data_IF_847690759874
#
_entry.id   IF_847690759874
#
_cell.length_a   1.000
_cell.length_b   1.000
_cell.length_c   1.000
_cell.angle_alpha   90.00
_cell.angle_beta   90.00
_cell.angle_gamma   90.00
#
_symmetry.space_group_name_H-M   'P 1'
#
loop_
_entity.id
_entity.type
_entity.pdbx_description
1 polymer ?
#
# COMPACT_ATOMS: atom_id res chain seq x y z
N UNK A 1 26.72 5.48 -1.91
CA UNK A 1 25.47 4.45 -2.05
C UNK A 1 25.17 4.45 -4.03
N UNK A 2 24.82 3.36 -3.75
CA UNK A 2 24.15 2.95 -5.35
C UNK A 2 22.64 3.37 -5.24
N UNK A 3 22.65 4.26 -6.38
CA UNK A 3 21.16 4.40 -6.57
C UNK A 3 20.04 3.54 -6.17
N UNK A 4 18.88 3.89 -5.78
CA UNK A 4 17.80 2.86 -6.06
C UNK A 4 17.45 2.82 -7.60
N UNK A 5 17.28 1.65 -7.85
CA UNK A 5 16.72 1.43 -9.22
C UNK A 5 14.81 1.37 -9.47
N UNK A 6 14.38 2.49 -9.91
CA UNK A 6 12.80 2.57 -10.24
C UNK A 6 12.56 1.44 -10.29
N UNK A 7 12.91 0.59 -11.13
CA UNK A 7 12.05 -0.38 -12.25
C UNK A 7 12.60 -1.75 -11.32
N UNK A 8 13.30 -2.24 -11.10
CA UNK A 8 14.02 -2.88 -9.94
C UNK A 8 13.26 -3.30 -8.22
N UNK A 9 13.14 -1.96 -7.72
CA UNK A 9 12.39 -2.24 -7.05
C UNK A 9 10.98 -1.96 -6.88
N UNK A 10 10.45 -1.69 -7.93
CA UNK A 10 9.24 -1.72 -8.34
C UNK A 10 8.54 -2.71 -8.80
N UNK A 11 9.39 -3.68 -9.29
CA UNK A 11 8.86 -4.95 -9.32
C UNK A 11 9.24 -5.80 -8.69
N UNK A 12 10.17 -5.55 -7.58
CA UNK A 12 10.59 -6.59 -6.54
C UNK A 12 9.19 -5.98 -5.47
N UNK A 13 9.03 -4.80 -5.24
CA UNK A 13 7.19 -4.87 -4.15
C UNK A 13 6.21 -5.61 -4.81
N UNK A 14 5.70 -5.52 -5.84
CA UNK A 14 4.92 -6.23 -7.27
C UNK A 14 5.23 -7.29 -6.27
N UNK A 15 6.01 -8.20 -6.96
CA UNK A 15 6.51 -9.43 -6.54
C UNK A 15 5.85 -10.31 -4.94
N UNK A 16 6.41 -8.90 -3.91
CA UNK A 16 5.93 -9.21 -2.34
C UNK A 16 4.28 -9.10 -2.36
N UNK A 17 3.76 -7.87 -3.07
CA UNK A 17 2.47 -7.91 -3.49
C UNK A 17 1.61 -8.68 -3.65
N UNK A 18 1.91 -9.34 -4.40
CA UNK A 18 1.53 -10.95 -5.21
C UNK A 18 1.36 -12.03 -4.31
N UNK A 19 2.26 -12.17 -2.84
CA UNK A 19 2.80 -13.12 -2.12
C UNK A 19 2.27 -13.01 -1.07
N UNK A 20 1.85 -11.78 -0.45
CA UNK A 20 1.34 -10.96 1.02
C UNK A 20 -0.06 -10.63 0.70
N UNK A 21 -0.97 -11.98 1.46
CA UNK A 21 -2.21 -11.82 1.44
C UNK A 21 -2.85 -10.54 2.63
N UNK A 22 -1.89 -10.22 3.25
CA UNK A 22 -2.70 -9.15 4.26
C UNK A 22 -2.96 -7.87 3.40
N UNK A 23 -2.35 -7.59 2.33
CA UNK A 23 -2.51 -6.23 1.67
C UNK A 23 -3.89 -6.47 0.95
N UNK A 24 -4.31 -5.08 1.77
CA UNK A 24 -5.74 -4.80 0.52
C UNK A 24 -5.51 -3.78 -0.78
N UNK A 25 -6.18 -3.84 -1.47
CA UNK A 25 -5.94 -2.30 -3.11
C UNK A 25 -5.46 -1.06 -2.19
N UNK A 26 -6.34 -0.52 -0.98
CA UNK A 26 -6.13 0.57 -0.32
C UNK A 26 -4.69 0.72 0.35
N UNK A 27 -3.98 -0.35 0.76
CA UNK A 27 -2.54 -0.60 1.12
C UNK A 27 -1.72 -0.44 -0.34
N UNK A 28 -2.35 -1.21 -1.37
CA UNK A 28 -1.10 -1.25 -2.43
C UNK A 28 -1.74 0.38 -3.36
N UNK A 29 -2.62 0.96 -3.13
CA UNK A 29 -2.76 2.59 -3.69
C UNK A 29 -1.61 3.55 -2.85
N UNK A 30 -1.59 3.15 -1.43
CA UNK A 30 -0.66 3.63 -0.58
C UNK A 30 0.02 3.82 -0.73
N UNK A 31 1.45 2.87 -0.89
CA UNK A 31 2.16 2.49 -1.09
C UNK A 31 2.80 3.00 -2.14
N UNK A 32 2.36 2.83 -3.33
CA UNK A 32 2.44 3.17 -4.81
C UNK A 32 2.56 4.76 -5.03
N UNK A 33 1.47 5.62 -4.21
CA UNK A 33 1.48 7.35 -4.00
C UNK A 33 2.90 7.67 -2.97
N UNK A 34 3.41 6.74 -1.85
CA UNK A 34 4.57 7.04 -1.19
C UNK A 34 5.24 6.61 -1.95
N UNK A 35 5.62 5.74 -2.83
CA UNK A 35 6.60 5.57 -4.18
C UNK A 35 7.21 6.52 -4.65
N UNK A 36 5.20 7.27 -5.62
CA UNK A 36 6.10 8.33 -6.34
C UNK A 36 6.57 9.98 -5.81
N UNK A 37 6.25 10.09 -4.32
CA UNK A 37 6.53 10.88 -3.59
C UNK A 37 7.82 10.56 -3.38
N UNK A 38 8.48 9.14 -2.90
CA UNK A 38 9.79 9.15 -2.77
C UNK A 38 10.58 9.65 -3.91
N UNK A 39 10.06 8.95 -5.40
CA UNK A 39 10.73 9.24 -6.49
C UNK A 39 10.87 10.68 -6.65
N UNK A 40 10.14 11.31 -6.06
CA UNK A 40 10.16 13.08 -6.21
C UNK A 40 11.16 13.35 -5.81
N UNK A 41 11.52 13.11 -4.49
CA UNK A 41 13.04 13.24 -3.33
C UNK A 41 13.70 12.66 -3.58
N UNK A 42 13.92 11.97 -5.27
CA UNK A 42 14.76 11.30 -5.49
C UNK A 42 15.77 10.34 -4.85
N UNK A 43 14.86 9.93 -4.27
CA UNK A 43 15.25 8.34 -3.28
C UNK A 43 15.77 8.52 -1.79
N UNK A 44 15.65 9.91 -1.57
CA UNK A 44 16.66 9.96 0.07
C UNK A 44 15.91 8.84 1.21
N UNK A 45 16.88 8.63 2.53
CA UNK A 45 16.64 7.98 2.79
C UNK A 45 15.45 7.87 3.75
N UNK A 46 14.95 9.56 4.28
CA UNK A 46 13.76 9.51 4.58
C UNK A 46 13.50 10.92 4.26
N UNK A 47 11.85 10.99 4.00
CA UNK A 47 11.48 12.17 3.89
C UNK A 47 9.85 12.56 4.30
N UNK A 48 9.84 13.67 4.06
CA UNK A 48 8.52 14.36 5.00
C UNK A 48 7.33 14.07 4.55
N UNK A 49 6.22 14.01 4.84
CA UNK A 49 4.96 13.62 3.67
C UNK A 49 3.87 14.62 4.67
N UNK A 50 2.89 15.21 3.76
CA UNK A 50 1.76 16.11 4.47
C UNK A 50 0.65 14.29 4.20
N UNK A 51 -0.42 14.65 5.13
CA UNK A 51 -1.44 13.67 5.00
C UNK A 51 -2.30 13.50 4.19
N UNK A 52 -2.61 15.24 3.61
CA UNK A 52 -3.35 15.38 2.48
C UNK A 52 -2.83 15.16 1.27
N UNK A 53 -1.41 15.41 1.32
CA UNK A 53 -0.70 14.75 0.13
C UNK A 53 -0.73 13.50 -0.38
N UNK A 54 -0.37 12.82 0.83
CA UNK A 54 -0.25 11.17 0.64
C UNK A 54 -1.80 10.45 0.07
N UNK A 55 -2.33 11.32 0.93
CA UNK A 55 -3.88 10.90 0.85
C UNK A 55 -4.54 11.19 -0.68
N UNK A 56 -4.22 12.21 -1.35
CA UNK A 56 -4.68 12.62 -2.58
C UNK A 56 -3.39 11.81 -4.14
N UNK A 57 -2.22 11.22 -3.69
CA UNK A 57 -1.75 10.14 -4.60
C UNK A 57 -2.18 9.12 -4.36
N UNK A 58 -2.58 8.50 -2.89
CA UNK A 58 -3.07 7.18 -3.05
C UNK A 58 -4.45 7.24 -3.14
N UNK A 59 -5.45 7.95 -3.66
CA UNK A 59 -6.88 8.29 -3.81
C UNK A 59 -7.51 7.74 -3.20
N UNK A 60 -6.77 8.17 -1.07
CA UNK A 60 -8.03 7.48 -0.12
C UNK A 60 -8.66 8.82 0.29
N UNK A 61 -9.69 8.44 0.52
CA UNK A 61 -10.46 9.70 0.88
C UNK A 61 -11.00 10.11 2.42
N UNK A 62 -10.64 8.73 2.50
CA UNK A 62 -11.08 8.44 4.61
C UNK A 62 -9.77 8.67 5.07
N UNK A 63 -9.71 9.72 6.21
CA UNK A 63 -8.61 10.34 7.27
C UNK A 63 -8.10 8.37 8.00
N UNK A 64 -9.44 7.79 8.24
CA UNK A 64 -9.72 6.25 9.47
C UNK A 64 -8.69 5.44 8.38
N UNK A 65 -8.95 5.41 7.48
CA UNK A 65 -8.51 4.77 6.33
C UNK A 65 -6.87 4.55 6.13
N UNK A 66 -6.95 5.83 5.68
CA UNK A 66 -5.07 6.40 5.90
C UNK A 66 -4.38 5.57 7.21
N UNK A 67 -4.51 6.54 8.04
CA UNK A 67 -4.08 6.00 9.23
C UNK A 67 -4.37 4.57 9.66
N UNK A 68 -4.97 3.80 9.28
CA UNK A 68 -5.25 1.78 8.96
C UNK A 68 -3.93 1.23 8.61
N UNK A 69 -4.23 2.04 7.00
CA UNK A 69 -3.17 1.43 5.95
C UNK A 69 -2.47 1.85 6.44
N UNK A 70 -1.29 2.95 6.49
CA UNK A 70 0.48 3.58 6.70
C UNK A 70 0.47 2.82 7.86
N UNK A 71 -0.48 3.10 8.95
CA UNK A 71 0.32 1.50 10.17
C UNK A 71 0.32 0.38 9.87
N UNK A 72 -0.42 0.04 9.10
CA UNK A 72 -0.53 -1.66 8.95
C UNK A 72 0.65 -1.89 7.62
N UNK A 73 1.24 -0.70 6.91
CA UNK A 73 2.19 -0.89 6.17
C UNK A 73 3.46 -1.06 6.78
N UNK A 74 3.58 0.01 8.12
CA UNK A 74 4.89 0.44 8.37
C UNK A 74 5.23 -1.29 9.92
N UNK A 75 3.87 -1.68 9.79
CA UNK A 75 4.12 -3.28 10.92
C UNK A 75 4.11 -4.20 9.64
N UNK A 76 4.29 -3.95 8.74
CA UNK A 76 4.49 -5.14 7.87
C UNK A 76 5.97 -5.14 6.68
N UNK A 77 6.72 -3.53 7.59
CA UNK A 77 8.48 -3.28 7.00
C UNK A 77 8.32 -3.16 5.83
N UNK A 78 6.87 -2.60 4.74
CA UNK A 78 7.35 -2.38 3.46
C UNK A 78 7.77 -0.13 3.52
N UNK A 79 7.29 -0.10 4.88
CA UNK A 79 7.90 1.68 5.49
C UNK A 79 8.13 1.32 6.48
N UNK A 80 8.78 2.91 7.00
CA UNK A 80 8.60 3.39 8.20
C UNK A 80 8.19 4.57 8.57
N UNK A 81 7.23 4.14 9.60
CA UNK A 81 6.56 5.37 9.51
C UNK A 81 6.72 5.94 11.00
N UNK A 82 7.30 7.40 10.88
CA UNK A 82 7.38 7.86 12.29
C UNK A 82 6.51 9.62 12.08
N UNK A 83 4.90 8.86 12.61
CA UNK A 83 4.09 10.18 12.92
C UNK A 83 4.23 11.67 13.62
N UNK A 84 3.97 12.82 13.40
CA UNK A 84 4.21 13.66 14.03
C UNK A 84 3.29 14.72 13.67
N UNK A 85 3.14 15.28 15.06
CA UNK A 85 1.87 16.11 15.58
C UNK A 85 1.83 17.28 14.99
N UNK A 86 3.55 18.04 14.70
CA UNK A 86 3.64 19.68 13.92
C UNK A 86 3.39 19.29 12.34
N UNK A 87 2.02 20.50 12.08
CA UNK A 87 1.37 20.48 10.68
C UNK A 87 2.46 21.21 9.91
N UNK A 88 3.32 21.96 10.24
CA UNK A 88 4.61 22.27 9.70
C UNK A 88 5.71 21.08 9.11
N UNK A 89 6.08 20.16 10.05
CA UNK A 89 6.91 19.57 9.66
C UNK A 89 5.88 18.22 8.65
N UNK A 90 5.15 17.68 9.40
CA UNK A 90 4.41 16.44 8.38
C UNK A 90 4.98 15.04 9.05
N UNK A 91 4.55 14.24 8.91
CA UNK A 91 5.39 12.88 9.55
C UNK A 91 6.41 12.12 8.45
N UNK A 92 7.35 11.41 9.07
CA UNK A 92 8.76 11.07 8.30
C UNK A 92 8.31 9.77 8.15
N UNK A 93 8.74 9.44 6.90
CA UNK A 93 8.83 8.25 6.30
C UNK A 93 10.16 7.76 5.59
N UNK A 94 10.42 6.06 5.82
CA UNK A 94 11.81 6.13 5.14
C UNK A 94 10.83 4.48 4.59
N UNK A 95 11.17 4.32 3.02
CA UNK A 95 10.62 3.23 2.05
C UNK A 95 12.24 2.55 2.16
N UNK A 96 12.01 0.77 2.33
CA UNK A 96 12.61 0.03 2.10
C UNK A 96 13.20 -0.35 0.80
N UNK A 97 14.38 -0.74 -0.04
CA UNK A 97 14.48 -1.44 -0.75
C UNK A 97 14.54 -2.94 -1.25
N UNK A 98 13.91 -2.61 -2.25
CA UNK A 98 12.77 -4.15 -2.79
C UNK A 98 13.88 -4.77 -4.05
N UNK A 99 15.13 -3.68 -4.65
CA UNK A 99 15.55 -3.88 -5.96
C UNK A 99 17.13 -5.05 -5.65
N UNK A 100 17.63 -4.51 -4.56
CA UNK A 100 18.92 -5.52 -4.64
C UNK A 100 18.63 -7.00 -4.65
N UNK A 101 19.36 -7.61 -5.94
CA UNK A 101 19.10 -9.37 -5.93
C UNK A 101 20.37 -9.48 -5.24
N UNK A 102 21.44 -9.11 -4.74
CA UNK A 102 22.34 -9.86 -4.28
C UNK A 102 23.15 -9.32 -2.54
N UNK A 103 23.00 -10.27 -1.87
CA UNK A 103 23.94 -10.17 -0.64
C UNK A 103 23.55 -9.38 0.47
N UNK A 104 22.86 -10.40 1.66
CA UNK A 104 22.29 -9.47 2.76
C UNK A 104 20.95 -9.20 2.68
N UNK A 105 19.96 -10.00 2.74
CA UNK A 105 18.52 -9.38 3.69
C UNK A 105 19.06 -9.60 5.01
N UNK A 106 19.22 -8.70 5.45
CA UNK A 106 19.04 -8.39 7.08
C UNK A 106 18.02 -8.45 7.17
N UNK A 107 17.51 -9.57 7.36
CA UNK A 107 15.86 -9.62 7.92
C UNK A 107 15.62 -9.16 9.40
N UNK A 108 14.88 -7.71 9.55
CA UNK A 108 14.38 -7.36 10.33
C UNK A 108 13.25 -7.35 10.75
N UNK A 109 13.02 -9.01 10.79
CA UNK A 109 11.12 -9.44 11.86
C UNK A 109 11.95 -9.52 12.62
N UNK A 110 12.61 -8.10 13.82
CA UNK A 110 12.92 -8.59 15.02
C UNK A 110 12.77 -7.39 15.21
N UNK A 111 11.39 -7.04 16.34
CA UNK A 111 11.50 -6.01 16.86
C UNK A 111 11.80 -6.08 18.62
N UNK A 112 13.15 -5.99 19.03
CA UNK A 112 13.03 -6.56 20.45
C UNK A 112 12.32 -5.55 21.06
N UNK A 113 11.18 -6.28 21.74
CA UNK A 113 10.43 -5.45 23.27
C UNK A 113 11.58 -5.52 23.89
N UNK A 114 12.16 -3.92 24.57
CA UNK A 114 12.85 -4.03 25.62
C UNK A 114 12.16 -4.00 26.62
N UNK A 115 12.01 -5.45 27.75
CA UNK A 115 11.51 -5.22 29.16
C UNK A 115 12.75 -5.57 29.81
N UNK A 116 13.79 -5.16 30.59
CA UNK A 116 14.69 -4.80 31.50
C UNK A 116 14.62 -5.82 32.24
N UNK A 117 15.37 -7.05 33.11
CA UNK A 117 15.71 -7.29 34.43
C UNK A 117 15.29 -8.46 35.08
N UNK A 118 15.90 -9.54 35.28
CA UNK A 118 15.74 -10.40 36.21
C UNK A 118 16.05 -11.91 35.61
N UNK A 119 17.07 -12.44 35.85
CA UNK A 119 17.84 -13.62 35.56
C UNK A 119 17.53 -14.67 36.35
N UNK A 120 17.34 -16.01 35.79
CA UNK A 120 17.72 -17.08 36.78
C UNK A 120 17.94 -18.22 35.22
N UNK A 121 18.82 -18.68 35.76
CA UNK A 121 19.57 -20.23 34.19
C UNK A 121 18.62 -21.57 34.79
N UNK A 122 18.11 -22.29 33.80
CA UNK A 122 17.79 -23.61 34.27
C UNK A 122 18.18 -24.20 32.66
N UNK A 123 19.09 -24.99 32.49
CA UNK A 123 18.73 -26.06 31.43
C UNK A 123 17.84 -26.91 31.22
N UNK A 124 16.74 -26.92 30.52
CA UNK A 124 16.28 -28.56 30.29
C UNK A 124 16.06 -28.82 28.65
N UNK A 125 16.87 -29.60 28.42
CA UNK A 125 17.21 -30.30 26.96
C UNK A 125 15.53 -30.95 27.16
N UNK A 126 15.10 -30.72 25.73
CA UNK A 126 13.94 -31.89 25.39
C UNK A 126 13.87 -30.97 23.62
N UNK A 127 14.20 -32.84 23.09
CA UNK A 127 14.12 -32.61 21.75
C UNK A 127 12.83 -33.26 21.20
N UNK A 128 11.90 -32.73 20.45
CA UNK A 128 10.70 -33.01 19.69
C UNK A 128 10.26 -32.36 18.58
N UNK A 129 10.47 -32.86 17.79
CA UNK A 129 10.32 -33.60 16.60
C UNK A 129 8.97 -32.61 15.34
N UNK A 130 9.05 -32.02 14.24
CA UNK A 130 8.63 -31.91 12.96
C UNK A 130 7.70 -32.10 12.95
N UNK A 131 6.30 -31.02 12.83
CA UNK A 131 5.03 -31.39 11.74
C UNK A 131 5.40 -30.97 10.20
N UNK A 132 5.40 -32.19 9.45
CA UNK A 132 4.86 -31.83 8.41
C UNK A 132 3.45 -31.67 8.11
N UNK A 133 3.10 -30.33 7.26
CA UNK A 133 1.92 -30.30 6.61
C UNK A 133 1.97 -30.23 5.45
N UNK A 134 1.90 -31.29 4.58
CA UNK A 134 1.63 -32.30 3.16
C UNK A 134 -0.40 -31.62 3.14
N UNK A 135 -0.94 -30.36 2.45
CA UNK A 135 -2.32 -31.04 1.82
C UNK A 135 -2.05 -29.78 0.23
N UNK A 136 -2.32 -30.51 -0.65
CA UNK A 136 -2.83 -29.97 -1.98
C UNK A 136 -3.84 -28.96 -2.14
N UNK A 137 -3.80 -27.97 -2.80
CA UNK A 137 -4.43 -27.37 -3.62
C UNK A 137 -4.94 -26.68 -5.05
N UNK A 138 -4.69 -28.12 -5.61
CA UNK A 138 -5.22 -27.97 -7.21
C UNK A 138 -6.55 -26.77 -7.88
N UNK A 139 -6.32 -25.54 -7.84
CA UNK A 139 -6.99 -24.90 -7.95
C UNK A 139 -6.46 -23.77 -8.84
N UNK A 140 -5.41 -23.79 -9.37
CA UNK A 140 -5.22 -22.58 -9.87
C UNK A 140 -5.01 -22.38 -11.77
N UNK A 141 -5.70 -23.49 -12.22
CA UNK A 141 -5.46 -23.56 -14.14
C UNK A 141 -6.97 -23.06 -14.35
N UNK A 142 -8.05 -22.61 -13.86
CA UNK A 142 -9.19 -22.15 -14.53
C UNK A 142 -9.28 -20.46 -14.52
N UNK A 143 -8.22 -19.80 -13.77
CA UNK A 143 -8.54 -18.19 -13.30
C UNK A 143 -7.80 -17.67 -14.72
N UNK A 144 -7.01 -18.43 -15.16
CA UNK A 144 -5.77 -17.57 -15.91
C UNK A 144 -6.14 -17.49 -17.13
N UNK A 145 -6.97 -18.67 -17.73
CA UNK A 145 -7.73 -18.67 -18.94
C UNK A 145 -9.03 -17.24 -19.11
N UNK A 146 -9.84 -17.16 -18.24
CA UNK A 146 -10.80 -16.35 -17.54
C UNK A 146 -10.06 -15.12 -18.26
N UNK A 147 -9.37 -14.80 -17.62
CA UNK A 147 -8.04 -13.32 -17.20
C UNK A 147 -7.76 -12.83 -18.85
N UNK A 148 -7.38 -13.97 -19.85
CA UNK A 148 -6.43 -13.47 -21.12
C UNK A 148 -7.84 -13.50 -21.88
N UNK A 149 -9.05 -14.16 -22.02
CA UNK A 149 -10.28 -14.04 -23.16
C UNK A 149 -10.79 -12.28 -22.39
N UNK A 150 -10.87 -12.31 -21.27
CA UNK A 150 -11.31 -10.26 -20.62
C UNK A 150 -10.34 -9.58 -21.80
N UNK A 151 -9.00 -9.96 -21.90
CA UNK A 151 -7.90 -8.96 -21.93
C UNK A 151 -8.12 -8.78 -23.49
N UNK A 152 -8.27 -9.46 -24.26
CA UNK A 152 -8.52 -9.94 -25.93
C UNK A 152 -9.76 -8.83 -26.38
N UNK A 153 -10.78 -8.88 -25.92
CA UNK A 153 -11.87 -8.15 -25.72
C UNK A 153 -12.30 -7.24 -25.70
N UNK A 154 -11.02 -5.92 -25.05
CA UNK A 154 -11.49 -4.37 -24.97
C UNK A 154 -10.23 -3.56 -25.81
N UNK A 155 -10.28 -4.03 -27.23
CA UNK A 155 -9.67 -2.79 -27.54
C UNK A 155 -10.94 -2.52 -28.81
N UNK A 156 -10.86 -1.20 -28.84
CA UNK A 156 -11.28 0.15 -29.25
C UNK A 156 -12.83 -0.20 -29.07
N UNK A 157 -13.74 1.28 -28.40
CA UNK A 157 -13.86 2.16 -28.19
C UNK A 157 -13.81 3.35 -27.55
N UNK A 158 -13.53 4.42 -27.51
CA UNK A 158 -14.48 5.98 -26.77
C UNK A 158 -15.78 6.09 -27.19
N UNK A 159 -16.29 6.19 -25.98
CA UNK A 159 -17.72 6.75 -25.70
C UNK A 159 -17.08 8.70 -25.16
N UNK A 160 -17.75 9.33 -25.85
CA UNK A 160 -18.04 10.53 -26.11
C UNK A 160 -18.95 10.62 -25.21
N UNK A 161 -18.57 11.17 -23.91
CA UNK A 161 -19.98 11.44 -22.64
C UNK A 161 -20.52 12.65 -23.14
N UNK A 162 -22.06 12.88 -23.79
CA UNK A 162 -22.48 14.19 -23.37
C UNK A 162 -22.99 14.89 -22.20
N UNK A 163 -22.05 15.93 -21.74
CA UNK A 163 -22.63 16.28 -20.46
C UNK A 163 -24.03 16.63 -20.45
N UNK A 164 -24.87 16.20 -19.67
CA UNK A 164 -26.04 16.65 -19.74
C UNK A 164 -26.33 17.53 -18.79
N UNK A 165 -26.75 18.61 -18.67
CA UNK A 165 -26.72 19.84 -17.57
C UNK A 165 -28.63 19.47 -17.06
N UNK A 166 -28.81 19.31 -16.16
CA UNK A 166 -30.29 19.10 -15.86
C UNK A 166 -30.68 20.22 -15.29
N UNK A 167 -30.36 21.62 -15.52
CA UNK A 167 -30.79 22.95 -15.45
C UNK A 167 -31.77 22.86 -15.79
N UNK A 168 -33.81 22.35 -15.85
CA UNK A 168 -34.52 23.25 -16.51
C UNK A 168 -35.11 24.56 -15.69
N UNK A 169 -34.74 25.85 -16.84
CA UNK A 169 -35.12 26.65 -16.44
C UNK A 169 -36.32 26.76 -16.78
N UNK A 170 -37.56 26.64 -16.02
CA UNK A 170 -39.37 26.72 -16.62
C UNK A 170 -39.17 28.10 -16.19
N UNK A 171 -39.01 29.21 -17.25
CA UNK A 171 -39.41 30.87 -17.61
C UNK A 171 -40.98 30.74 -17.64
N UNK A 172 -41.61 30.31 -16.46
CA UNK A 172 -42.57 30.98 -16.58
C UNK A 172 -43.67 31.00 -14.36
N UNK A 173 -43.72 31.60 -14.10
CA UNK A 173 -44.38 31.74 -12.38
C UNK A 173 -45.30 32.59 -12.72
N UNK A 174 -46.35 32.74 -12.87
CA UNK A 174 -47.48 33.91 -12.74
C UNK A 174 -47.22 33.44 -11.10
N UNK A 175 -47.32 34.81 -11.09
CA UNK A 175 -47.81 35.38 -10.00
C UNK A 175 -48.95 35.93 -9.06
N UNK A 176 -50.26 35.51 -9.80
CA UNK A 176 -51.73 36.35 -9.77
C UNK A 176 -52.35 35.23 -8.59
N UNK A 177 -52.10 34.30 -7.96
CA UNK A 177 -53.02 33.67 -6.88
C UNK A 177 -52.90 34.44 -5.67
N UNK A 178 -53.98 34.51 -4.86
CA UNK A 178 -54.09 35.38 -3.54
C UNK A 178 -54.10 33.74 -2.45
N UNK A 179 -53.43 34.00 -1.24
CA UNK A 179 -52.60 33.16 -0.15
C UNK A 179 -54.25 32.71 0.22
#
# INVERSE_FOLDING_TARGET
MEGINYIKHLNGVLAQFAKDNRLNPTHISLYIGLFQLWNHNYFVTEFHICREEAMAYAKIGSKSTYHRCIRELSHWNYILYTPSHNPYKGSRIKMFDFGTSTGQAVDRNHTIIGTSNGQALVPINKPIQTFKNNTNGSKRRKIKKKIFQIVETKGQQVPTVPYRDNLRTTEDKDYNEPL
#
